data_IF_856813107705
#
_entry.id   IF_856813107705
#
_cell.length_a   1.000
_cell.length_b   1.000
_cell.length_c   1.000
_cell.angle_alpha   90.00
_cell.angle_beta   90.00
_cell.angle_gamma   90.00
#
_symmetry.space_group_name_H-M   'P 1'
#
loop_
_entity.id
_entity.type
_entity.pdbx_description
1 polymer ?
#
# COMPACT_ATOMS: atom_id res chain seq x y z
N UNK A 1 -4.78 1.36 10.20
CA UNK A 1 -3.93 0.49 10.53
C UNK A 1 -2.48 1.38 10.93
N UNK A 2 -2.58 2.13 12.33
CA UNK A 2 -0.80 2.40 12.77
C UNK A 2 -0.22 0.65 13.64
N UNK A 3 1.10 0.62 12.87
CA UNK A 3 1.74 -0.41 13.61
C UNK A 3 2.55 0.36 14.61
N UNK A 4 2.59 0.01 16.07
CA UNK A 4 3.56 0.87 16.91
C UNK A 4 4.52 -0.01 16.97
N UNK A 5 5.57 0.78 17.32
CA UNK A 5 7.15 0.70 16.90
C UNK A 5 7.99 -0.65 17.80
N UNK A 6 6.41 -0.88 18.66
CA UNK A 6 6.96 -2.49 20.02
C UNK A 6 6.28 -3.51 18.79
N UNK A 7 5.52 -3.42 18.10
CA UNK A 7 4.70 -4.42 17.93
C UNK A 7 5.20 -4.88 16.39
N UNK A 8 6.33 -3.78 15.43
CA UNK A 8 7.35 -4.22 14.43
C UNK A 8 7.89 -5.57 14.67
N UNK A 9 8.50 -5.46 15.73
CA UNK A 9 9.53 -6.77 15.61
C UNK A 9 9.03 -7.79 15.86
N UNK A 10 8.19 -8.00 16.44
CA UNK A 10 7.16 -9.19 16.61
C UNK A 10 6.24 -9.84 15.53
N UNK A 11 5.84 -8.69 14.45
CA UNK A 11 5.44 -9.04 12.97
C UNK A 11 6.61 -9.23 12.24
N UNK A 12 8.38 -8.35 12.49
CA UNK A 12 9.16 -9.05 11.70
C UNK A 12 9.88 -10.66 11.88
N UNK A 13 9.53 -10.73 13.13
CA UNK A 13 10.48 -12.32 13.47
C UNK A 13 9.28 -13.31 13.51
N UNK A 14 8.12 -12.58 13.36
CA UNK A 14 6.94 -14.24 12.98
C UNK A 14 7.58 -14.79 11.92
N UNK A 15 7.96 -14.07 10.51
CA UNK A 15 8.22 -15.05 9.40
C UNK A 15 8.89 -14.17 8.41
N UNK A 16 10.09 -14.88 8.12
CA UNK A 16 11.36 -14.23 7.88
C UNK A 16 10.83 -13.29 5.99
N UNK A 17 10.05 -13.94 5.76
CA UNK A 17 9.26 -13.68 4.59
C UNK A 17 8.08 -12.75 5.02
N UNK A 18 7.67 -12.09 6.35
CA UNK A 18 6.47 -11.05 6.58
C UNK A 18 6.58 -9.82 5.36
N UNK A 19 5.49 -9.28 4.96
CA UNK A 19 5.74 -8.23 4.11
C UNK A 19 5.93 -6.87 4.82
N UNK A 20 6.08 -6.94 5.87
CA UNK A 20 6.48 -5.66 6.94
C UNK A 20 7.89 -5.02 6.90
N UNK A 21 8.82 -6.30 6.26
CA UNK A 21 10.17 -5.88 5.78
C UNK A 21 9.82 -5.30 4.57
N UNK A 22 8.97 -5.82 3.36
CA UNK A 22 8.42 -3.94 2.37
C UNK A 22 7.92 -2.84 2.82
N UNK A 23 7.16 -3.10 3.60
CA UNK A 23 5.96 -1.65 4.04
C UNK A 23 6.58 -0.94 4.75
N UNK A 24 7.42 -1.64 5.92
CA UNK A 24 7.89 -0.50 7.03
C UNK A 24 9.29 -1.15 7.57
N UNK A 25 10.29 -0.84 6.42
CA UNK A 25 11.28 -1.32 6.62
C UNK A 25 12.05 -0.25 7.48
N UNK A 26 13.28 -0.94 7.95
CA UNK A 26 13.89 0.18 9.45
C UNK A 26 15.43 0.35 9.03
N UNK A 27 14.95 1.67 8.64
CA UNK A 27 16.69 2.20 8.40
C UNK A 27 16.33 3.71 8.72
N UNK A 28 17.38 4.25 8.74
CA UNK A 28 17.84 5.87 9.54
C UNK A 28 17.16 7.09 8.75
N UNK A 29 16.84 6.38 7.41
CA UNK A 29 16.52 7.64 6.41
C UNK A 29 15.33 7.12 5.42
N UNK A 30 14.57 8.04 5.05
CA UNK A 30 13.64 8.08 4.52
C UNK A 30 14.23 6.49 2.99
N UNK A 31 15.65 7.51 2.24
CA UNK A 31 15.96 6.99 1.19
C UNK A 31 16.60 5.97 1.63
N UNK A 32 17.36 5.51 2.79
CA UNK A 32 17.81 4.34 3.30
C UNK A 32 16.97 2.67 3.41
N UNK A 33 15.61 3.68 3.67
CA UNK A 33 14.57 2.54 3.84
C UNK A 33 13.77 2.20 2.70
N UNK A 34 13.89 2.95 1.16
CA UNK A 34 13.14 2.47 0.58
C UNK A 34 14.15 1.82 -0.35
N UNK A 35 15.82 2.00 -0.07
CA UNK A 35 16.71 0.80 -0.54
C UNK A 35 16.64 -0.61 -0.03
N UNK A 36 16.42 -0.99 1.29
CA UNK A 36 15.71 -1.26 1.79
C UNK A 36 14.80 -2.44 1.34
N UNK A 37 13.93 -1.88 1.38
CA UNK A 37 12.27 -2.16 0.36
C UNK A 37 13.03 -2.93 -0.86
N UNK A 38 13.54 -2.02 -1.76
CA UNK A 38 13.72 -2.50 -3.03
C UNK A 38 14.81 -3.53 -3.43
N UNK A 39 15.62 -3.73 -2.14
CA UNK A 39 16.71 -4.97 -2.33
C UNK A 39 15.85 -6.09 -2.06
N UNK A 40 15.12 -6.31 -0.68
CA UNK A 40 14.59 -7.13 -0.32
C UNK A 40 13.57 -8.03 -1.43
N UNK A 41 12.71 -6.86 -2.03
CA UNK A 41 12.12 -7.56 -2.65
C UNK A 41 12.71 -8.14 -3.76
N UNK A 42 13.52 -7.06 -4.92
CA UNK A 42 14.65 -7.87 -5.65
C UNK A 42 15.36 -9.22 -5.36
N UNK A 43 15.24 -9.21 -4.29
CA UNK A 43 15.72 -10.50 -3.61
C UNK A 43 15.13 -12.00 -3.45
N UNK A 44 13.34 -11.60 -3.06
CA UNK A 44 12.64 -12.56 -2.77
C UNK A 44 11.80 -12.69 -3.82
N UNK A 45 11.90 -11.65 -5.01
CA UNK A 45 11.32 -12.13 -6.77
C UNK A 45 12.75 -13.15 -6.95
N UNK A 46 13.85 -13.11 -6.95
CA UNK A 46 14.72 -14.03 -7.40
C UNK A 46 14.98 -15.43 -6.89
N UNK A 47 14.27 -15.66 -5.38
CA UNK A 47 14.69 -16.90 -4.49
C UNK A 47 12.66 -17.08 -5.11
N UNK A 48 11.71 -16.64 -5.57
CA UNK A 48 10.95 -17.11 -6.36
C UNK A 48 9.76 -17.18 -5.03
N UNK A 49 10.44 -16.35 -3.95
CA UNK A 49 9.26 -15.77 -2.66
C UNK A 49 8.05 -15.41 -3.07
N UNK A 50 8.46 -14.13 -3.82
CA UNK A 50 7.18 -13.67 -4.45
C UNK A 50 7.79 -13.79 -6.19
N UNK A 51 6.52 -13.55 -6.84
CA UNK A 51 6.47 -13.92 -8.28
C UNK A 51 5.53 -12.92 -8.76
N UNK A 52 5.44 -11.91 -9.76
CA UNK A 52 3.90 -11.80 -10.49
C UNK A 52 3.37 -11.88 -10.79
N UNK A 53 2.08 -11.51 -11.32
CA UNK A 53 1.31 -12.24 -11.74
C UNK A 53 1.79 -12.07 -13.14
N UNK A 54 1.41 -14.21 -14.09
CA UNK A 54 2.11 -13.64 -15.33
C UNK A 54 1.19 -13.02 -16.20
N UNK A 55 -0.51 -12.90 -15.65
CA UNK A 55 -1.02 -11.35 -16.61
C UNK A 55 -1.78 -10.56 -15.98
N UNK A 56 -1.76 -9.51 -16.18
CA UNK A 56 -2.52 -8.29 -15.70
C UNK A 56 -4.00 -8.76 -14.46
N UNK A 57 -4.07 -8.54 -13.82
CA UNK A 57 -5.38 -9.07 -12.52
C UNK A 57 -5.91 -7.87 -11.74
N UNK A 58 -6.73 -8.06 -11.45
CA UNK A 58 -7.84 -7.78 -10.45
C UNK A 58 -8.10 -8.70 -9.32
N UNK A 59 -7.30 -8.52 -7.85
CA UNK A 59 -8.31 -8.95 -6.91
C UNK A 59 -9.42 -8.43 -6.11
N UNK A 60 -10.69 -9.17 -5.74
CA UNK A 60 -11.25 -8.75 -5.35
C UNK A 60 -10.98 -9.01 -3.64
N UNK A 61 -10.89 -8.22 -2.83
CA UNK A 61 -10.27 -8.36 -1.14
C UNK A 61 -11.85 -7.70 -0.27
N UNK A 62 -12.33 -8.96 0.67
CA UNK A 62 -13.49 -8.70 1.89
C UNK A 62 -12.78 -8.39 3.27
N UNK A 63 -13.30 -7.57 3.67
CA UNK A 63 -12.81 -7.46 5.10
C UNK A 63 -13.83 -7.15 6.28
N UNK A 64 -13.77 -8.06 7.09
CA UNK A 64 -15.11 -7.65 8.23
C UNK A 64 -14.32 -6.91 8.91
N UNK A 65 -15.22 -6.01 9.72
CA UNK A 65 -15.14 -5.02 11.15
C UNK A 65 -16.55 -5.27 12.02
N UNK A 66 -16.98 -5.84 12.91
CA UNK A 66 -18.23 -5.90 13.54
C UNK A 66 -18.71 -6.38 12.16
N UNK A 67 -20.24 -5.64 12.28
CA UNK A 67 -21.17 -6.06 11.27
C UNK A 67 -20.70 -5.49 9.77
N UNK A 68 -20.06 -4.46 9.66
CA UNK A 68 -19.44 -3.75 8.82
C UNK A 68 -18.59 -4.87 8.03
N UNK A 69 -18.92 -5.13 6.73
CA UNK A 69 -18.17 -5.73 5.32
C UNK A 69 -17.91 -4.87 4.19
N UNK A 70 -16.60 -4.16 4.19
CA UNK A 70 -15.95 -3.55 3.28
C UNK A 70 -15.40 -4.39 2.21
N UNK A 71 -15.32 -4.02 0.51
CA UNK A 71 -15.25 -4.68 -0.32
C UNK A 71 -14.48 -3.88 -1.26
N UNK A 72 -13.24 -4.57 -1.52
CA UNK A 72 -12.56 -3.43 -2.40
C UNK A 72 -12.12 -4.49 -3.59
N UNK A 73 -11.04 -3.32 -4.52
CA UNK A 73 -10.18 -4.28 -5.77
C UNK A 73 -9.04 -3.87 -5.29
N UNK A 74 -8.13 -4.47 -5.37
CA UNK A 74 -6.66 -4.35 -5.42
C UNK A 74 -6.16 -4.93 -7.10
N UNK A 75 -4.69 -3.77 -7.46
CA UNK A 75 -4.47 -4.37 -8.64
C UNK A 75 -3.01 -3.26 -8.95
N UNK A 76 -1.99 -3.94 -9.96
CA UNK A 76 -0.98 -3.10 -10.40
C UNK A 76 -1.41 -1.83 -11.39
N UNK A 77 -1.31 -0.82 -10.95
CA UNK A 77 -0.93 0.15 -11.64
C UNK A 77 -0.53 1.24 -12.25
N UNK A 78 -0.16 1.39 -13.59
CA UNK A 78 0.93 1.49 -14.25
C UNK A 78 0.95 3.17 -13.93
N UNK A 79 1.96 3.79 -13.04
CA UNK A 79 2.39 5.43 -13.19
C UNK A 79 2.84 5.70 -14.32
N UNK A 80 2.19 7.21 -14.61
CA UNK A 80 2.45 7.68 -15.83
C UNK A 80 3.18 8.70 -15.83
N UNK A 81 4.41 9.52 -16.53
CA UNK A 81 5.30 9.87 -16.37
C UNK A 81 5.17 11.43 -15.10
N UNK A 82 5.45 11.82 -14.59
CA UNK A 82 5.10 13.02 -13.85
C UNK A 82 5.16 14.46 -14.90
N UNK A 83 3.69 14.87 -15.48
CA UNK A 83 3.94 16.15 -15.65
C UNK A 83 3.68 17.21 -15.01
N UNK A 84 5.09 17.99 -14.77
CA UNK A 84 5.26 19.19 -14.55
C UNK A 84 4.00 20.32 -14.16
N UNK A 85 3.23 20.66 -13.47
CA UNK A 85 1.81 21.11 -13.21
C UNK A 85 2.83 22.42 -13.23
N UNK A 86 2.89 23.47 -14.37
CA UNK A 86 3.04 25.17 -13.64
C UNK A 86 2.43 26.00 -12.67
N UNK A 87 2.56 25.88 -11.70
CA UNK A 87 1.60 26.26 -10.29
C UNK A 87 1.23 27.21 -10.61
N UNK A 88 -0.63 27.23 -10.71
CA UNK A 88 -1.31 27.99 -10.16
C UNK A 88 -2.54 27.63 -9.04
N UNK A 89 -2.61 27.98 -8.27
CA UNK A 89 -2.89 27.30 -7.20
C UNK A 89 -4.60 27.46 -7.42
N UNK A 90 -5.17 26.63 -7.78
CA UNK A 90 -6.93 27.59 -7.07
C UNK A 90 -7.13 25.75 -6.88
N UNK A 91 -7.44 26.24 -5.57
CA UNK A 91 -8.31 25.51 -4.46
C UNK A 91 -9.69 24.88 -5.04
N UNK A 92 -9.92 23.45 -5.89
CA UNK A 92 -11.68 23.74 -5.67
C UNK A 92 -11.94 22.65 -4.58
N UNK A 93 -12.45 22.82 -3.54
CA UNK A 93 -13.18 22.69 -2.40
C UNK A 93 -14.12 21.61 -3.61
N UNK A 94 -13.75 20.03 -3.38
CA UNK A 94 -14.62 18.88 -3.44
C UNK A 94 -16.04 19.05 -2.29
N UNK A 95 -17.13 19.65 -2.56
CA UNK A 95 -18.09 19.59 -1.40
C UNK A 95 -19.04 18.20 -2.11
N UNK A 96 -19.01 16.72 -1.03
CA UNK A 96 -19.94 16.15 -1.20
C UNK A 96 -21.01 16.44 -0.20
N UNK A 97 -22.51 16.49 -1.18
CA UNK A 97 -23.59 16.86 -1.28
C UNK A 97 -23.97 15.54 -0.69
N UNK A 98 -24.23 15.20 0.39
CA UNK A 98 -25.65 13.87 0.67
C UNK A 98 -26.75 14.69 0.67
N UNK A 99 -27.52 14.31 0.05
CA UNK A 99 -28.91 14.36 -0.17
C UNK A 99 -29.73 13.49 0.67
N UNK A 100 -30.26 13.59 1.50
CA UNK A 100 -31.10 12.69 2.66
C UNK A 100 -32.48 13.15 1.65
N UNK A 101 -33.28 12.31 1.21
CA UNK A 101 -34.83 12.42 0.93
C UNK A 101 -35.49 12.02 1.84
N UNK A 102 -36.39 12.26 2.71
CA UNK A 102 -37.78 11.95 3.27
C UNK A 102 -38.80 11.50 2.83
N UNK A 103 -39.42 10.05 3.68
CA UNK A 103 -40.91 9.62 2.85
C UNK A 103 -41.84 10.14 3.47
#
# INVERSE_FOLDING_TARGET
MVVRPDGLRELETADPYNIVRLILPQADSPEARHRQAAETLRRWQADGVLAPDPEPALYVYEQRDGPTLQRGLIGALRLSPVRRASSSPTRRSCRMSSRTEPI
#
